data_IF_380917399441
#
_entry.id   IF_380917399441
#
_cell.length_a   1.000
_cell.length_b   1.000
_cell.length_c   1.000
_cell.angle_alpha   90.00
_cell.angle_beta   90.00
_cell.angle_gamma   90.00
#
_symmetry.space_group_name_H-M   'P 1'
#
loop_
_entity.id
_entity.type
_entity.pdbx_description
1 polymer ?
#
# COMPACT_ATOMS: atom_id res chain seq x y z
N UNK A 1 -21.64 0.61 -5.17
CA UNK A 1 -20.27 0.85 -4.98
C UNK A 1 -19.98 2.37 -5.68
N UNK A 2 -20.00 3.38 -4.67
CA UNK A 2 -19.69 4.63 -4.72
C UNK A 2 -18.31 4.66 -5.18
N UNK A 3 -18.02 5.44 -6.66
CA UNK A 3 -16.74 5.79 -6.80
C UNK A 3 -16.20 7.75 -7.20
N UNK A 4 -15.10 7.66 -6.38
CA UNK A 4 -14.85 9.19 -6.26
C UNK A 4 -13.90 9.21 -7.82
N UNK A 5 -14.00 10.65 -8.41
CA UNK A 5 -13.11 10.70 -9.42
C UNK A 5 -12.39 11.72 -8.70
N UNK A 6 -10.53 11.94 -9.24
CA UNK A 6 -9.45 12.64 -8.95
C UNK A 6 -9.18 12.96 -10.36
N UNK A 7 -8.64 14.14 -10.70
CA UNK A 7 -7.64 14.24 -11.24
C UNK A 7 -6.60 14.69 -10.84
N UNK A 8 -5.40 14.28 -11.60
CA UNK A 8 -3.81 14.31 -11.67
C UNK A 8 -3.26 14.43 -12.35
N UNK A 9 -1.73 15.37 -12.42
CA UNK A 9 -0.74 15.77 -13.27
C UNK A 9 -0.09 14.37 -13.28
N UNK A 10 0.91 13.52 -14.31
CA UNK A 10 1.68 12.63 -14.12
C UNK A 10 2.48 13.04 -15.68
N UNK A 11 3.59 12.74 -15.01
CA UNK A 11 5.10 13.06 -16.10
C UNK A 11 4.77 11.70 -17.16
N UNK A 12 5.18 12.62 -18.49
CA UNK A 12 4.85 11.54 -19.78
C UNK A 12 5.16 10.65 -19.82
N UNK A 13 6.53 10.17 -19.44
CA UNK A 13 7.07 8.83 -19.36
C UNK A 13 6.55 8.07 -18.35
N UNK A 14 5.56 8.51 -17.08
CA UNK A 14 4.84 7.23 -16.38
C UNK A 14 3.70 6.91 -17.61
N UNK A 15 3.09 7.82 -17.80
CA UNK A 15 1.63 7.90 -18.63
C UNK A 15 2.08 6.86 -19.88
N UNK A 16 3.65 6.53 -20.75
CA UNK A 16 3.89 6.06 -21.58
C UNK A 16 3.99 4.33 -20.94
N UNK A 17 4.76 4.50 -19.88
CA UNK A 17 4.94 3.22 -19.04
C UNK A 17 3.58 2.37 -18.81
N UNK A 18 2.56 3.56 -18.32
CA UNK A 18 1.17 3.00 -17.76
C UNK A 18 0.31 2.26 -19.50
N UNK A 19 1.20 3.11 -20.49
CA UNK A 19 0.01 2.38 -21.67
C UNK A 19 0.63 1.04 -21.91
N UNK A 20 1.97 0.66 -21.98
CA UNK A 20 2.80 -0.09 -22.27
C UNK A 20 2.23 -1.51 -21.32
N UNK A 21 2.03 -1.09 -20.28
CA UNK A 21 1.04 -2.26 -19.49
C UNK A 21 -0.09 -2.85 -19.44
N UNK A 22 -0.77 -1.69 -20.15
CA UNK A 22 -2.30 -1.90 -20.93
C UNK A 22 -2.36 -2.60 -21.92
N UNK A 23 -1.13 -2.39 -22.77
CA UNK A 23 -0.60 -3.07 -24.44
C UNK A 23 -0.48 -4.62 -24.01
N UNK A 24 0.53 -4.62 -23.59
CA UNK A 24 0.84 -6.01 -23.24
C UNK A 24 -0.61 -7.02 -22.75
N UNK A 25 -1.23 -6.33 -22.20
CA UNK A 25 -2.44 -6.79 -21.92
C UNK A 25 -2.89 -7.64 -20.14
N UNK A 26 -2.06 -7.07 -19.29
CA UNK A 26 -1.69 -7.11 -18.34
C UNK A 26 -2.81 -6.26 -17.54
N UNK A 27 -3.14 -5.36 -17.61
CA UNK A 27 -4.22 -4.66 -17.49
C UNK A 27 -5.45 -4.35 -18.38
N UNK A 28 -6.86 -4.34 -18.28
CA UNK A 28 -7.59 -3.95 -18.99
C UNK A 28 -8.11 -2.60 -19.44
N UNK A 29 -7.25 -1.05 -18.58
CA UNK A 29 -7.37 -0.21 -19.14
C UNK A 29 -6.54 0.61 -18.15
N UNK A 30 -5.71 2.01 -18.17
CA UNK A 30 -5.10 2.39 -17.56
C UNK A 30 -6.00 3.29 -16.28
N UNK A 31 -6.76 3.18 -15.56
CA UNK A 31 -7.51 3.16 -14.61
C UNK A 31 -7.33 2.44 -13.75
N UNK A 32 -7.41 0.86 -14.22
CA UNK A 32 -6.68 -0.39 -13.39
C UNK A 32 -5.96 0.20 -12.77
N UNK A 33 -4.79 0.05 -13.75
CA UNK A 33 -3.23 0.31 -13.27
C UNK A 33 -2.99 1.03 -12.30
N UNK A 34 -3.65 2.70 -12.25
CA UNK A 34 -3.86 3.67 -10.97
C UNK A 34 -4.02 2.99 -9.73
N UNK A 35 -5.29 2.38 -9.92
CA UNK A 35 -6.08 1.55 -8.83
C UNK A 35 -5.44 0.71 -8.16
N UNK A 36 -4.52 0.04 -9.25
CA UNK A 36 -3.50 -1.31 -8.23
C UNK A 36 -2.35 -0.25 -7.79
N UNK A 37 -1.84 -0.10 -8.40
CA UNK A 37 -0.50 1.18 -7.91
C UNK A 37 -0.89 1.70 -6.61
N UNK A 38 -2.16 2.34 -6.41
CA UNK A 38 -2.43 3.10 -5.54
C UNK A 38 -2.73 2.35 -4.47
N UNK A 39 -3.56 1.01 -4.79
CA UNK A 39 -3.78 0.15 -3.61
C UNK A 39 -2.80 -0.21 -3.06
N UNK A 40 -1.74 -0.72 -3.71
CA UNK A 40 -0.38 -1.22 -2.98
C UNK A 40 0.48 0.03 -2.52
N UNK A 41 0.57 0.67 -3.10
CA UNK A 41 1.17 1.78 -1.83
C UNK A 41 0.64 2.14 -0.85
N UNK A 42 -0.76 2.07 -0.59
CA UNK A 42 -1.23 2.30 0.54
C UNK A 42 -1.19 1.15 2.13
N UNK A 43 -1.59 -0.17 0.70
CA UNK A 43 -1.23 -1.47 1.58
C UNK A 43 0.00 -1.53 2.19
N UNK A 44 1.18 -1.05 1.90
CA UNK A 44 2.67 -0.82 2.01
C UNK A 44 2.73 0.22 3.66
N UNK A 45 1.96 1.42 3.00
CA UNK A 45 2.19 2.01 3.95
C UNK A 45 1.27 1.86 5.55
N UNK A 46 0.29 0.81 5.15
CA UNK A 46 -0.77 0.61 6.61
C UNK A 46 0.14 -0.25 7.79
N UNK A 47 0.23 0.81 8.89
CA UNK A 47 1.32 0.16 10.13
C UNK A 47 0.01 -1.11 10.25
N UNK A 48 0.60 -2.34 10.63
CA UNK A 48 -0.27 -3.46 11.12
C UNK A 48 -0.63 -4.35 10.01
N UNK A 49 -0.26 -3.51 8.70
CA UNK A 49 -1.14 -4.79 7.68
C UNK A 49 0.17 -5.99 7.96
N UNK A 50 -0.10 -7.31 7.87
CA UNK A 50 0.57 -8.40 7.92
C UNK A 50 0.12 -9.20 6.69
N UNK A 51 0.88 -9.50 5.58
CA UNK A 51 0.22 -10.33 4.31
C UNK A 51 0.04 -12.03 5.12
N UNK A 52 -1.03 -11.73 4.31
CA UNK A 52 -1.21 -13.22 5.00
C UNK A 52 -0.82 -14.48 4.04
N UNK A 53 0.60 -14.60 4.20
CA UNK A 53 1.10 -15.46 3.24
C UNK A 53 0.79 -17.01 3.57
N UNK A 54 -0.01 -17.39 4.54
CA UNK A 54 -0.69 -18.68 4.88
C UNK A 54 -0.60 -18.98 6.30
N UNK A 55 -0.06 -18.97 7.51
CA UNK A 55 0.29 -19.24 8.33
C UNK A 55 -0.14 -18.29 9.59
N UNK A 56 -0.95 -16.94 9.58
CA UNK A 56 -1.03 -15.87 10.41
C UNK A 56 -0.85 -15.90 11.68
N UNK A 57 -1.08 -17.37 12.24
CA UNK A 57 -0.90 -16.96 13.72
C UNK A 57 0.07 -17.28 14.13
N UNK A 58 1.33 -17.84 13.30
CA UNK A 58 2.84 -17.82 13.53
C UNK A 58 3.51 -16.49 13.56
N UNK A 59 2.79 -15.71 12.26
CA UNK A 59 3.27 -14.42 11.85
C UNK A 59 3.35 -13.32 12.80
N UNK A 60 1.52 -12.95 13.30
CA UNK A 60 1.16 -12.57 14.30
C UNK A 60 1.77 -12.72 16.06
N UNK A 61 2.58 -14.10 16.12
CA UNK A 61 3.38 -14.58 17.39
C UNK A 61 4.60 -13.85 17.10
N UNK A 62 5.35 -14.10 16.16
CA UNK A 62 6.52 -13.57 16.21
C UNK A 62 6.47 -11.95 15.63
N UNK A 63 5.81 -11.01 15.31
CA UNK A 63 5.97 -9.81 15.57
C UNK A 63 5.29 -9.47 16.87
N UNK A 64 4.41 -10.05 17.51
CA UNK A 64 4.47 -9.69 19.06
C UNK A 64 5.91 -10.04 19.80
N UNK A 65 6.63 -10.59 19.70
CA UNK A 65 7.58 -11.43 20.14
C UNK A 65 8.75 -10.03 19.68
N UNK A 66 8.85 -9.46 18.70
CA UNK A 66 9.21 -8.49 18.10
C UNK A 66 9.27 -7.31 18.42
N UNK A 67 8.01 -6.73 18.86
CA UNK A 67 7.39 -5.35 19.59
C UNK A 67 7.51 -5.23 21.17
N UNK A 68 7.48 -6.99 21.50
CA UNK A 68 7.92 -6.92 23.00
C UNK A 68 9.15 -6.46 23.51
N UNK A 69 10.05 -6.63 22.85
CA UNK A 69 11.55 -6.43 22.72
C UNK A 69 12.09 -5.15 22.37
N UNK A 70 10.90 -4.59 21.50
CA UNK A 70 11.31 -2.92 20.71
C UNK A 70 10.24 -2.00 22.18
N UNK A 71 11.26 -1.06 23.05
CA UNK A 71 10.40 -0.12 23.88
C UNK A 71 10.27 0.82 23.16
N UNK A 72 8.90 0.80 22.67
CA UNK A 72 8.30 1.87 22.02
C UNK A 72 8.32 2.83 23.14
N UNK A 73 8.79 4.22 22.72
CA UNK A 73 8.82 5.52 23.28
C UNK A 73 7.33 6.00 22.95
N UNK A 74 6.49 5.89 23.67
CA UNK A 74 4.77 6.36 23.46
C UNK A 74 4.65 7.26 23.11
N UNK A 75 5.96 8.70 23.80
CA UNK A 75 5.62 9.93 24.33
C UNK A 75 6.18 10.76 22.88
N UNK A 76 6.88 10.18 22.08
CA UNK A 76 6.89 10.68 20.56
C UNK A 76 6.26 10.63 19.46
N UNK A 77 5.06 9.45 19.91
CA UNK A 77 4.13 9.25 18.85
C UNK A 77 3.15 10.18 18.95
N UNK A 78 2.62 10.28 19.72
CA UNK A 78 1.29 11.57 20.59
C UNK A 78 1.52 12.93 19.28
N UNK A 79 2.75 13.31 19.73
CA UNK A 79 3.30 14.45 18.61
C UNK A 79 3.57 14.94 17.23
N UNK A 80 2.95 13.41 16.95
CA UNK A 80 2.76 13.78 15.48
C UNK A 80 1.52 14.13 14.79
N UNK A 81 0.34 13.63 16.14
CA UNK A 81 -1.03 13.29 15.83
C UNK A 81 -1.88 15.17 16.25
N UNK A 82 -0.87 16.23 16.65
CA UNK A 82 -1.43 16.92 16.59
C UNK A 82 -0.57 18.10 15.47
#
# INVERSE_FOLDING_TARGET
MVMDTIQVRLSHGIVEKVDDLVQTGMYANRSDVIRDAVRRLVLDKLIGIIPNTGDSVKEVKEIRKKLSKEKFNVDKIKKIAD
#
